data_IF_570876300759
#
_entry.id   IF_570876300759
#
_cell.length_a   1.000
_cell.length_b   1.000
_cell.length_c   1.000
_cell.angle_alpha   90.00
_cell.angle_beta   90.00
_cell.angle_gamma   90.00
#
_symmetry.space_group_name_H-M   'P 1'
#
loop_
_entity.id
_entity.type
_entity.pdbx_description
1 polymer ?
#
# COMPACT_ATOMS: atom_id res chain seq x y z
N UNK A 1 68.64 35.21 0.03
CA UNK A 1 70.24 35.30 -0.26
C UNK A 1 70.73 33.95 0.29
N UNK A 2 71.53 32.99 -0.25
CA UNK A 2 72.21 31.78 0.40
C UNK A 2 71.46 30.97 0.80
N UNK A 3 71.37 29.70 -0.13
CA UNK A 3 72.86 28.97 -0.74
C UNK A 3 73.17 27.83 0.12
N UNK A 4 72.98 26.81 -0.02
CA UNK A 4 74.00 25.82 0.06
C UNK A 4 73.41 24.26 0.02
N UNK A 5 73.67 23.68 -1.12
CA UNK A 5 73.78 22.28 -1.44
C UNK A 5 74.77 21.68 -0.96
N UNK A 6 73.98 20.82 0.75
CA UNK A 6 75.16 19.18 0.69
C UNK A 6 75.11 18.39 0.75
N UNK A 7 75.50 17.54 -0.77
CA UNK A 7 76.32 16.46 -0.77
C UNK A 7 75.32 14.97 0.16
N UNK A 8 74.91 13.90 -0.66
CA UNK A 8 74.51 12.97 -0.45
C UNK A 8 75.52 11.91 -0.42
N UNK A 9 75.93 10.89 0.29
CA UNK A 9 76.32 9.64 0.10
C UNK A 9 76.85 8.95 1.24
N UNK A 10 76.35 7.87 1.98
CA UNK A 10 76.07 6.46 1.56
C UNK A 10 75.41 5.21 2.02
N UNK A 11 74.52 4.07 1.85
CA UNK A 11 73.84 3.44 2.18
C UNK A 11 74.85 2.81 2.90
N UNK A 12 74.20 1.89 4.04
CA UNK A 12 74.09 0.21 4.01
C UNK A 12 73.24 -0.74 4.28
N UNK A 13 72.34 -1.82 3.85
CA UNK A 13 71.91 -2.35 3.43
C UNK A 13 71.00 -3.39 4.62
N UNK A 14 69.79 -3.59 4.29
CA UNK A 14 69.10 -4.89 4.81
C UNK A 14 68.56 -4.74 6.48
N UNK A 15 67.34 -4.93 6.22
CA UNK A 15 66.55 -6.23 6.70
C UNK A 15 65.48 -6.01 7.15
N UNK A 16 64.03 -7.05 6.47
CA UNK A 16 62.85 -7.35 7.03
C UNK A 16 61.60 -6.12 7.24
N UNK A 17 60.61 -6.35 6.85
CA UNK A 17 59.49 -6.02 6.53
C UNK A 17 59.11 -5.58 5.07
N UNK A 18 58.26 -5.64 4.72
CA UNK A 18 56.96 -7.05 4.60
C UNK A 18 56.06 -7.40 3.79
N UNK A 19 55.47 -8.30 2.91
CA UNK A 19 55.04 -8.54 2.29
C UNK A 19 53.96 -7.79 1.81
N UNK A 20 53.26 -7.30 1.07
CA UNK A 20 52.35 -6.40 0.51
C UNK A 20 50.99 -7.23 0.01
N UNK A 21 50.28 -6.78 0.16
CA UNK A 21 48.79 -7.27 -0.64
C UNK A 21 48.26 -8.42 -0.64
N UNK A 22 47.10 -8.35 0.39
CA UNK A 22 46.22 -9.07 -0.34
C UNK A 22 45.21 -8.93 0.84
N UNK A 23 44.12 -7.89 0.62
CA UNK A 23 42.92 -8.14 -0.26
C UNK A 23 41.64 -8.12 0.20
N UNK A 24 41.05 -7.13 0.60
CA UNK A 24 40.02 -6.85 1.63
C UNK A 24 38.87 -7.16 0.52
N UNK A 25 38.47 -8.12 0.63
CA UNK A 25 37.09 -8.50 0.28
C UNK A 25 35.36 -8.78 1.32
N UNK A 26 34.96 -8.01 1.41
CA UNK A 26 34.07 -7.84 2.34
C UNK A 26 32.73 -7.96 1.42
N UNK A 27 32.68 -9.10 1.15
CA UNK A 27 31.45 -9.53 0.29
C UNK A 27 30.24 -9.69 1.18
N UNK A 28 29.84 -8.05 1.22
CA UNK A 28 28.20 -7.90 2.16
C UNK A 28 27.43 -8.55 0.63
N UNK A 29 26.95 -10.09 0.87
CA UNK A 29 26.03 -10.93 0.09
C UNK A 29 24.47 -9.88 0.80
N UNK A 30 24.53 -9.20 0.02
CA UNK A 30 22.68 -7.92 0.40
C UNK A 30 22.06 -9.93 -0.38
N UNK A 31 21.46 -10.06 0.39
CA UNK A 31 20.38 -10.80 0.09
C UNK A 31 19.53 -9.73 -0.13
N UNK A 32 18.88 -10.07 -1.73
CA UNK A 32 17.74 -9.13 -2.19
C UNK A 32 16.42 -9.71 -1.63
N UNK A 33 16.01 -8.87 -0.68
CA UNK A 33 14.64 -9.27 -0.30
C UNK A 33 13.73 -8.16 -1.02
N UNK A 34 13.64 -8.84 -2.89
CA UNK A 34 12.74 -8.50 -3.49
C UNK A 34 11.99 -9.26 -3.80
N UNK A 35 10.92 -9.07 -3.32
CA UNK A 35 9.37 -10.06 -3.36
C UNK A 35 8.25 -8.93 -2.50
N UNK A 36 8.36 -8.14 -1.61
CA UNK A 36 7.39 -7.85 -1.25
C UNK A 36 7.02 -6.46 -0.61
N UNK A 37 8.09 -5.68 -1.22
CA UNK A 37 8.42 -4.25 -1.49
C UNK A 37 7.24 -3.83 -2.15
N UNK A 38 7.14 -4.45 -3.50
CA UNK A 38 6.04 -3.89 -4.81
C UNK A 38 4.84 -4.02 -4.17
N UNK A 39 4.58 -5.22 -3.03
CA UNK A 39 3.01 -6.20 -2.66
C UNK A 39 2.46 -4.86 -1.78
N UNK A 40 3.62 -4.34 -0.65
CA UNK A 40 3.01 -3.65 0.22
C UNK A 40 2.56 -2.23 -0.56
N UNK A 41 3.76 -1.57 -1.46
CA UNK A 41 3.37 -0.46 -2.07
C UNK A 41 2.27 -0.23 -2.53
N UNK A 42 1.60 -1.43 -3.20
CA UNK A 42 0.07 -2.10 -4.10
C UNK A 42 -0.75 -1.75 -3.06
N UNK A 43 -0.63 -2.13 -1.94
CA UNK A 43 -1.75 -2.05 -0.95
C UNK A 43 -2.03 -0.62 -0.34
N UNK A 44 -0.86 -0.49 -0.25
CA UNK A 44 -0.42 1.36 0.55
C UNK A 44 -1.14 2.03 -0.40
N UNK A 45 -0.84 2.06 -1.64
CA UNK A 45 -1.22 3.29 -2.66
C UNK A 45 -2.91 3.11 -3.44
N UNK A 46 -3.66 2.07 -2.68
CA UNK A 46 -5.03 1.82 -2.81
C UNK A 46 -5.75 2.31 -1.71
N UNK A 47 -4.91 2.03 -0.25
CA UNK A 47 -5.38 2.37 0.69
C UNK A 47 -5.75 3.89 0.75
N UNK A 48 -4.11 4.52 0.51
CA UNK A 48 -4.18 5.69 0.40
C UNK A 48 -5.01 7.03 -0.54
N UNK A 49 -5.55 6.53 -1.66
CA UNK A 49 -6.65 6.84 -2.55
C UNK A 49 -8.19 6.80 -1.97
N UNK A 50 -8.54 7.82 -2.98
CA UNK A 50 -9.93 8.03 -3.37
C UNK A 50 -10.05 7.39 -4.55
N UNK A 51 -11.35 6.61 -4.57
CA UNK A 51 -11.59 5.99 -5.40
C UNK A 51 -13.26 6.32 -5.77
N UNK A 52 -12.31 6.82 -6.95
CA UNK A 52 -13.93 7.73 -7.64
C UNK A 52 -14.15 6.62 -8.78
N UNK A 53 -15.42 6.82 -9.24
CA UNK A 53 -16.34 5.95 -10.75
C UNK A 53 -15.28 6.57 -11.58
N UNK A 54 -14.88 5.57 -12.61
CA UNK A 54 -14.34 6.29 -13.87
C UNK A 54 -15.01 6.78 -14.49
N UNK A 55 -14.19 7.71 -14.92
CA UNK A 55 -14.65 9.04 -15.92
C UNK A 55 -15.16 10.58 -15.15
N UNK A 56 -15.38 10.06 -13.54
CA UNK A 56 -15.58 11.44 -12.80
C UNK A 56 -14.62 12.54 -12.71
N UNK A 57 -13.49 11.92 -13.41
CA UNK A 57 -12.06 12.69 -13.21
C UNK A 57 -11.66 13.43 -11.88
N UNK A 58 -11.58 12.19 -10.62
CA UNK A 58 -11.25 12.14 -9.21
C UNK A 58 -12.38 13.67 -8.75
N UNK A 59 -13.69 13.73 -8.79
CA UNK A 59 -14.42 15.03 -8.94
C UNK A 59 -15.61 13.76 -8.01
N UNK A 60 -16.64 14.50 -7.44
CA UNK A 60 -17.39 13.74 -6.88
C UNK A 60 -17.53 12.86 -5.46
N UNK A 61 -18.84 12.13 -5.29
CA UNK A 61 -18.27 11.78 -4.52
C UNK A 61 -17.56 9.92 -4.34
N UNK A 62 -16.58 9.37 -3.65
CA UNK A 62 -15.60 8.58 -3.60
C UNK A 62 -15.80 7.55 -2.59
N UNK A 63 -15.27 6.18 -2.94
CA UNK A 63 -15.02 5.48 -1.46
C UNK A 63 -13.59 5.83 -1.20
N UNK A 64 -13.25 5.32 0.34
CA UNK A 64 -11.72 5.58 0.86
C UNK A 64 -11.81 4.53 2.01
N UNK A 65 -10.24 4.53 2.02
CA UNK A 65 -10.00 3.88 3.39
C UNK A 65 -9.50 4.53 4.48
N UNK A 66 -10.26 4.76 5.78
CA UNK A 66 -9.57 5.65 6.85
C UNK A 66 -9.81 5.09 8.06
N UNK A 67 -8.76 5.68 8.78
CA UNK A 67 -8.47 4.96 10.04
C UNK A 67 -8.56 3.29 10.33
N UNK A 68 -8.77 2.54 8.93
CA UNK A 68 -8.91 1.34 9.15
C UNK A 68 -10.82 0.99 8.85
N UNK A 69 -10.98 2.18 8.64
CA UNK A 69 -12.85 1.83 7.89
C UNK A 69 -12.76 2.26 6.65
N UNK A 70 -13.73 1.86 5.58
CA UNK A 70 -13.72 1.24 4.32
C UNK A 70 -15.46 2.37 4.67
N UNK A 71 -15.08 3.64 3.58
CA UNK A 71 -15.73 5.06 3.74
C UNK A 71 -16.38 5.18 2.57
N UNK A 72 -17.98 5.88 2.55
CA UNK A 72 -18.20 6.52 1.28
C UNK A 72 -18.54 8.13 1.68
N UNK A 73 -17.98 9.02 0.44
CA UNK A 73 -17.83 10.60 1.27
C UNK A 73 -18.46 10.83 -0.08
N UNK A 74 -19.46 11.96 0.53
CA UNK A 74 -20.54 12.65 -0.55
C UNK A 74 -20.35 14.17 -0.24
N UNK A 75 -20.03 14.75 -0.76
CA UNK A 75 -19.57 16.35 -0.06
C UNK A 75 -19.04 16.27 1.54
N UNK A 76 -20.00 16.81 2.04
CA UNK A 76 -19.91 16.89 3.67
C UNK A 76 -20.17 15.60 4.80
N UNK A 77 -20.54 14.58 3.93
CA UNK A 77 -21.45 13.38 4.22
C UNK A 77 -20.70 12.65 4.05
N UNK A 78 -20.28 11.41 5.21
CA UNK A 78 -19.75 10.37 4.78
C UNK A 78 -20.41 9.20 5.81
N UNK A 79 -20.10 7.78 4.88
CA UNK A 79 -20.83 6.87 5.54
C UNK A 79 -20.11 5.74 5.89
N UNK A 80 -20.03 4.60 7.21
CA UNK A 80 -18.71 3.81 7.18
C UNK A 80 -19.51 2.86 6.27
N UNK A 81 -19.04 2.08 5.58
CA UNK A 81 -19.68 0.67 4.74
C UNK A 81 -18.94 -0.53 5.66
N UNK A 82 -17.77 -0.59 5.92
CA UNK A 82 -17.36 -1.21 7.00
C UNK A 82 -16.12 -0.58 7.84
N UNK A 83 -16.49 -1.07 9.32
CA UNK A 83 -15.69 -0.73 10.39
C UNK A 83 -14.29 -1.66 10.80
N UNK A 84 -14.12 -2.63 10.28
CA UNK A 84 -13.53 -3.34 10.35
C UNK A 84 -12.42 -4.24 8.78
N UNK A 85 -11.74 -3.60 7.90
CA UNK A 85 -10.89 -4.14 7.11
C UNK A 85 -9.61 -4.62 7.11
N UNK A 86 -9.32 -5.19 6.31
CA UNK A 86 -7.94 -5.96 6.03
C UNK A 86 -7.94 -5.75 4.73
N UNK A 87 -6.89 -4.93 3.99
CA UNK A 87 -6.50 -4.97 2.37
C UNK A 87 -4.98 -5.81 2.64
N UNK A 88 -4.35 -6.85 1.42
CA UNK A 88 -3.41 -7.09 1.23
C UNK A 88 -3.08 -7.51 -0.28
N UNK A 89 -2.32 -7.07 -0.83
CA UNK A 89 -1.68 -7.90 -1.85
C UNK A 89 -1.61 -8.99 -2.37
N UNK A 90 -2.33 -9.57 -3.34
CA UNK A 90 -1.68 -11.19 -3.54
C UNK A 90 -1.86 -11.15 -4.86
N UNK A 91 -0.86 -10.86 -5.49
CA UNK A 91 -0.04 -10.44 -6.72
C UNK A 91 0.15 -9.22 -7.00
N UNK A 92 0.83 -8.86 -8.35
CA UNK A 92 1.37 -7.62 -8.88
C UNK A 92 0.31 -6.50 -9.32
N UNK A 93 -0.74 -7.13 -9.39
CA UNK A 93 -1.95 -6.08 -10.11
C UNK A 93 -3.33 -6.50 -9.13
N UNK A 94 -3.10 -7.14 -8.23
CA UNK A 94 -4.45 -7.51 -7.70
C UNK A 94 -4.16 -7.53 -5.96
N UNK A 95 -5.47 -7.06 -5.46
CA UNK A 95 -5.47 -6.72 -4.28
C UNK A 95 -6.68 -7.63 -3.59
N UNK A 96 -6.54 -7.83 -2.23
CA UNK A 96 -8.00 -8.39 -1.70
C UNK A 96 -7.96 -7.74 -0.48
N UNK A 97 -9.67 -7.39 -0.31
CA UNK A 97 -10.02 -6.36 0.84
C UNK A 97 -10.90 -7.09 1.87
N UNK A 98 -10.68 -7.95 2.21
CA UNK A 98 -11.50 -8.10 3.63
C UNK A 98 -12.04 -7.51 4.18
N UNK A 99 -13.40 -7.33 4.95
CA UNK A 99 -14.65 -6.75 5.67
C UNK A 99 -15.31 -7.49 6.24
N UNK A 100 -15.70 -6.78 7.06
CA UNK A 100 -16.87 -7.63 8.57
C UNK A 100 -18.19 -7.56 7.94
N UNK A 101 -18.95 -8.26 7.59
CA UNK A 101 -20.12 -8.31 7.11
C UNK A 101 -21.10 -9.32 8.28
N UNK A 102 -21.59 -8.83 9.70
CA UNK A 102 -22.10 -9.74 10.80
C UNK A 102 -21.08 -10.95 10.80
N UNK A 103 -21.83 -12.09 10.92
CA UNK A 103 -20.49 -13.26 11.36
C UNK A 103 -20.09 -13.89 9.89
N UNK A 104 -19.56 -13.05 9.09
CA UNK A 104 -19.09 -13.58 7.85
C UNK A 104 -18.25 -12.23 7.53
N UNK A 105 -17.29 -13.11 7.06
CA UNK A 105 -16.07 -11.93 6.26
C UNK A 105 -16.89 -11.64 4.22
N UNK A 106 -16.81 -10.41 4.08
CA UNK A 106 -16.81 -10.45 2.85
C UNK A 106 -15.29 -10.20 2.14
N UNK A 107 -14.92 -11.04 1.34
CA UNK A 107 -13.78 -10.64 0.55
C UNK A 107 -14.17 -10.09 -0.78
N UNK A 108 -13.25 -8.97 -1.39
CA UNK A 108 -13.32 -8.21 -2.42
C UNK A 108 -12.01 -8.23 -2.42
N UNK A 109 -11.80 -9.21 -4.46
CA UNK A 109 -10.81 -8.81 -4.89
C UNK A 109 -10.82 -8.22 -6.15
N UNK A 110 -9.61 -6.99 -5.88
CA UNK A 110 -9.64 -6.10 -6.76
C UNK A 110 -8.54 -6.91 -8.24
N UNK A 111 -8.73 -6.10 -9.18
CA UNK A 111 -8.10 -6.38 -10.36
C UNK A 111 -7.35 -4.82 -11.02
N UNK A 112 -6.17 -4.60 -10.88
CA UNK A 112 -5.37 -3.10 -10.75
C UNK A 112 -5.63 -3.49 -12.24
N UNK A 113 -5.39 -1.88 -12.88
CA UNK A 113 -5.51 -1.91 -14.60
C UNK A 113 -4.74 -0.55 -14.63
N UNK A 114 -3.84 -0.14 -16.37
CA UNK A 114 -3.49 0.70 -16.35
C UNK A 114 -2.99 1.17 -15.80
N UNK A 115 -1.48 0.65 -15.15
CA UNK A 115 -0.16 1.13 -14.10
C UNK A 115 -0.54 1.32 -12.32
N UNK A 116 -1.62 0.12 -12.58
CA UNK A 116 -2.35 0.51 -11.05
C UNK A 116 -3.32 1.61 -10.85
N UNK A 117 -3.16 2.25 -11.69
CA UNK A 117 -4.42 4.02 -11.75
C UNK A 117 -6.23 3.05 -11.83
N UNK A 118 -6.76 2.00 -11.84
CA UNK A 118 -7.91 1.86 -12.18
C UNK A 118 -8.25 0.25 -11.11
N UNK A 119 -9.15 0.75 -10.65
CA UNK A 119 -8.94 -0.98 -9.77
C UNK A 119 -10.54 -1.07 -10.08
N UNK A 120 -10.42 -2.42 -10.85
CA UNK A 120 -12.33 -3.39 -11.28
C UNK A 120 -12.09 -4.04 -10.00
N UNK A 121 -13.55 -4.72 -9.22
CA UNK A 121 -14.19 -5.47 -8.61
C UNK A 121 -13.93 -7.44 -9.77
N UNK A 122 -12.84 -8.11 -9.22
CA UNK A 122 -12.48 -9.31 -10.18
C UNK A 122 -13.39 -9.92 -9.46
N UNK A 123 -13.70 -10.44 -8.39
CA UNK A 123 -14.86 -11.34 -7.49
C UNK A 123 -14.87 -10.68 -6.20
N UNK A 124 -16.04 -11.49 -5.12
CA UNK A 124 -16.28 -10.74 -4.38
C UNK A 124 -16.93 -12.37 -3.56
N UNK A 125 -16.67 -12.79 -2.70
CA UNK A 125 -16.83 -14.22 -1.82
C UNK A 125 -17.16 -13.71 0.02
N UNK A 126 -17.79 -14.90 0.06
CA UNK A 126 -17.77 -15.44 1.68
C UNK A 126 -17.45 -15.58 2.39
N UNK A 127 -16.84 -15.31 3.73
CA UNK A 127 -15.46 -16.53 4.28
C UNK A 127 -16.06 -16.53 5.43
N UNK A 128 -16.64 -17.56 6.19
CA UNK A 128 -16.57 -18.71 5.68
C UNK A 128 -17.70 -19.16 4.14
N UNK A 129 -17.70 -19.31 2.96
CA UNK A 129 -18.22 -19.69 1.82
C UNK A 129 -19.76 -20.29 2.51
N UNK A 130 -20.88 -19.66 2.24
CA UNK A 130 -22.29 -19.62 2.98
C UNK A 130 -22.65 -21.01 2.04
N UNK A 131 -23.50 -21.94 3.03
CA UNK A 131 -24.60 -23.16 2.44
C UNK A 131 -25.49 -22.96 1.68
N UNK A 132 -26.11 -23.63 0.59
CA UNK A 132 -27.11 -23.42 -0.12
C UNK A 132 -28.06 -22.93 1.04
N UNK A 133 -28.80 -23.65 2.20
CA UNK A 133 -29.62 -23.07 3.21
C UNK A 133 -28.89 -21.91 3.71
N UNK A 134 -28.15 -21.35 3.98
CA UNK A 134 -27.39 -19.86 4.91
C UNK A 134 -27.81 -18.64 3.17
N UNK A 135 -27.60 -18.90 1.73
CA UNK A 135 -27.78 -18.30 1.00
C UNK A 135 -29.22 -17.96 0.82
N UNK A 136 -30.08 -19.66 1.24
CA UNK A 136 -31.31 -18.83 1.00
C UNK A 136 -32.34 -18.42 2.14
N UNK A 137 -31.54 -17.67 2.99
CA UNK A 137 -31.92 -17.55 4.36
C UNK A 137 -31.86 -15.91 4.33
N UNK A 138 -32.86 -15.24 4.89
CA UNK A 138 -32.95 -13.69 4.69
C UNK A 138 -31.55 -12.72 4.92
N UNK A 139 -30.59 -13.22 5.96
CA UNK A 139 -29.48 -12.77 5.99
C UNK A 139 -28.97 -12.89 4.05
N UNK A 140 -28.88 -14.54 3.97
CA UNK A 140 -28.32 -15.00 2.86
C UNK A 140 -28.51 -13.62 1.27
N UNK A 141 -30.28 -13.64 1.78
CA UNK A 141 -30.50 -12.70 0.35
C UNK A 141 -29.81 -11.32 0.62
N UNK A 142 -29.93 -10.98 1.90
CA UNK A 142 -29.52 -9.45 1.80
C UNK A 142 -27.89 -9.43 1.98
N UNK A 143 -27.33 -10.42 1.85
CA UNK A 143 -26.09 -10.25 1.43
C UNK A 143 -25.97 -10.61 -0.29
N UNK A 144 -26.49 -11.84 -0.74
CA UNK A 144 -26.54 -11.39 -2.14
C UNK A 144 -26.76 -10.33 -2.73
N UNK A 145 -27.84 -9.47 -2.49
CA UNK A 145 -28.20 -8.45 -3.07
C UNK A 145 -27.12 -6.93 -2.85
N UNK A 146 -26.49 -7.30 -1.81
CA UNK A 146 -25.10 -6.43 -1.49
C UNK A 146 -23.94 -6.55 -2.03
N UNK A 147 -24.05 -7.80 -2.88
CA UNK A 147 -23.10 -8.76 -3.82
C UNK A 147 -23.03 -7.76 -5.20
N UNK A 148 -24.67 -7.91 -5.71
CA UNK A 148 -24.49 -7.88 -6.80
C UNK A 148 -24.45 -6.15 -7.28
N UNK A 149 -25.32 -5.43 -6.00
CA UNK A 149 -25.14 -4.23 -5.85
C UNK A 149 -23.34 -3.52 -6.30
N UNK A 150 -22.64 -4.33 -5.67
CA UNK A 150 -20.94 -3.85 -5.16
C UNK A 150 -20.70 -4.18 -6.56
N UNK A 151 -20.63 -5.66 -7.52
CA UNK A 151 -20.37 -6.16 -8.79
C UNK A 151 -20.77 -5.38 -9.88
N UNK A 152 -21.89 -4.31 -10.06
CA UNK A 152 -22.93 -3.36 -10.74
C UNK A 152 -21.90 -2.23 -10.56
N UNK A 153 -21.18 -1.82 -9.44
CA UNK A 153 -20.31 -0.27 -9.50
C UNK A 153 -19.14 -0.65 -10.40
N UNK A 154 -19.35 0.16 -11.07
CA UNK A 154 -17.95 0.19 -12.10
C UNK A 154 -16.45 0.88 -12.39
N UNK A 155 -15.74 0.67 -12.67
CA UNK A 155 -14.11 0.53 -12.40
C UNK A 155 -14.05 1.78 -11.42
N UNK A 156 -13.33 1.74 -10.38
CA UNK A 156 -12.54 2.74 -9.87
C UNK A 156 -11.20 3.52 -10.49
N UNK A 157 -11.20 5.28 -10.85
CA UNK A 157 -9.51 5.48 -10.64
C UNK A 157 -9.12 5.83 -8.86
N UNK A 158 -7.89 5.48 -8.72
CA UNK A 158 -7.39 5.71 -7.62
C UNK A 158 -6.88 6.91 -7.68
N UNK A 159 -7.50 7.65 -7.15
CA UNK A 159 -6.94 9.47 -7.56
C UNK A 159 -6.80 9.87 -6.01
N UNK A 160 -5.33 10.91 -6.37
CA UNK A 160 -4.85 11.16 -4.95
C UNK A 160 -6.36 11.79 -3.85
N UNK A 161 -5.62 11.90 -2.69
CA UNK A 161 -6.84 12.10 -1.70
C UNK A 161 -7.15 13.80 -1.64
N UNK A 162 -7.90 14.00 -1.51
CA UNK A 162 -8.58 15.54 -2.00
C UNK A 162 -8.18 16.99 -0.60
N UNK A 163 -7.47 16.07 0.45
CA UNK A 163 -6.85 17.08 1.63
C UNK A 163 -5.49 15.64 1.81
N UNK A 164 -4.44 16.54 2.38
CA UNK A 164 -3.11 15.62 2.75
C UNK A 164 -3.82 15.31 4.07
N UNK A 165 -3.74 14.26 4.45
CA UNK A 165 -4.04 13.74 5.95
C UNK A 165 -2.26 15.19 6.81
N UNK A 166 -2.79 15.83 7.25
CA UNK A 166 -2.57 17.00 8.12
C UNK A 166 -2.26 16.10 9.41
N UNK A 167 -0.74 15.78 9.66
CA UNK A 167 -0.39 15.51 10.84
C UNK A 167 0.00 16.70 11.78
N UNK A 168 -0.94 16.98 12.52
CA UNK A 168 -1.18 17.87 13.73
C UNK A 168 -1.66 19.51 13.11
N UNK A 169 -3.01 19.57 13.34
CA UNK A 169 -3.71 21.08 13.42
C UNK A 169 -4.00 20.97 14.85
N UNK A 170 -3.10 21.88 16.39
CA UNK A 170 -4.04 22.11 17.35
C UNK A 170 -5.54 22.17 17.09
N UNK A 171 -6.42 21.88 18.19
CA UNK A 171 -7.73 22.27 18.28
C UNK A 171 -7.46 23.13 19.23
N UNK A 172 -7.52 24.61 18.93
CA UNK A 172 -7.78 25.99 19.38
C UNK A 172 -9.22 25.96 20.14
N UNK A 173 -9.40 25.22 21.19
CA UNK A 173 -10.88 25.35 21.87
C UNK A 173 -11.20 27.25 22.49
N UNK A 174 -11.69 27.78 21.37
CA UNK A 174 -11.84 28.83 21.86
C UNK A 174 -13.31 28.89 22.76
N UNK A 175 -12.76 28.82 24.15
CA UNK A 175 -13.88 29.56 24.98
C UNK A 175 -14.92 30.48 24.59
N UNK A 176 -16.18 30.07 24.72
CA UNK A 176 -17.26 31.37 24.73
C UNK A 176 -17.58 30.98 26.04
#
# INVERSE_FOLDING_TARGET
>A
MSDSVRRRLDIPRLRRRSLQSLGLILSVTGLASCSNADESALAEKFAASELHLLGSFCEGPYYAVRDGKFIFVDGNQFKTLSADLTIRAIGSNRLSMRTRWGPINLVTTYLLKHDNTVAMIESIVGEPELTPEQWASAPGIKFRKAIEVAKDTGPFVLCPPSTPETEGVHLVTNKI
#
